data_IF_835310907429
#
_entry.id   IF_835310907429
#
_cell.length_a   1.000
_cell.length_b   1.000
_cell.length_c   1.000
_cell.angle_alpha   90.00
_cell.angle_beta   90.00
_cell.angle_gamma   90.00
#
_symmetry.space_group_name_H-M   'P 1'
#
loop_
_entity.id
_entity.type
_entity.pdbx_description
1 polymer ?
#
# COMPACT_ATOMS: atom_id res chain seq x y z
N UNK A 1 -6.82 39.70 -61.19
CA UNK A 1 -7.64 38.67 -61.00
C UNK A 1 -7.74 38.05 -59.83
N UNK A 2 -8.58 38.10 -58.98
CA UNK A 2 -8.70 37.54 -57.68
C UNK A 2 -7.91 36.66 -56.57
N UNK A 3 -6.87 36.60 -56.03
CA UNK A 3 -6.18 36.09 -55.31
C UNK A 3 -7.48 35.92 -54.08
N UNK A 4 -8.04 34.51 -53.84
CA UNK A 4 -8.58 34.35 -52.51
C UNK A 4 -8.09 33.24 -51.72
N UNK A 5 -8.49 34.15 -50.23
CA UNK A 5 -7.45 34.46 -49.18
C UNK A 5 -8.91 33.42 -48.38
N UNK A 6 -8.07 32.15 -47.84
CA UNK A 6 -9.16 31.89 -46.59
C UNK A 6 -9.43 32.38 -45.49
N UNK A 7 -10.55 32.58 -44.66
CA UNK A 7 -10.38 33.60 -43.63
C UNK A 7 -10.12 32.52 -42.31
N UNK A 8 -9.30 33.16 -41.35
CA UNK A 8 -9.30 32.60 -39.84
C UNK A 8 -9.87 32.61 -39.06
N UNK A 9 -9.94 31.60 -38.93
CA UNK A 9 -10.91 31.23 -37.60
C UNK A 9 -10.57 31.56 -36.34
N UNK A 10 -11.17 32.74 -35.79
CA UNK A 10 -10.36 32.88 -34.33
C UNK A 10 -11.35 32.29 -33.38
N UNK A 11 -11.72 32.05 -32.73
CA UNK A 11 -12.42 31.24 -31.59
C UNK A 11 -12.41 32.28 -30.24
N UNK A 12 -13.86 32.57 -30.44
CA UNK A 12 -13.95 33.43 -29.34
C UNK A 12 -14.06 33.05 -28.11
N UNK A 13 -13.26 33.62 -27.21
CA UNK A 13 -14.05 33.33 -25.39
C UNK A 13 -14.92 33.57 -25.30
N UNK A 14 -15.08 33.14 -23.92
CA UNK A 14 -16.53 33.41 -22.95
C UNK A 14 -17.58 33.29 -23.20
N UNK A 15 -18.85 32.60 -22.80
CA UNK A 15 -19.86 32.64 -22.12
C UNK A 15 -21.10 32.88 -22.47
N UNK A 16 -22.10 31.78 -22.58
CA UNK A 16 -23.71 32.00 -22.98
C UNK A 16 -24.26 32.99 -24.19
N UNK A 17 -24.91 31.72 -24.93
CA UNK A 17 -26.39 32.41 -25.19
C UNK A 17 -26.72 30.93 -25.99
N UNK A 18 -28.32 31.28 -25.33
CA UNK A 18 -29.34 29.79 -25.98
C UNK A 18 -30.18 30.03 -27.09
N UNK A 19 -30.27 29.11 -28.19
CA UNK A 19 -31.07 29.26 -28.77
C UNK A 19 -30.76 29.92 -30.37
N UNK A 20 -31.01 29.23 -31.58
CA UNK A 20 -32.32 27.91 -32.03
C UNK A 20 -31.39 27.58 -33.36
N UNK A 21 -31.66 26.09 -33.73
CA UNK A 21 -31.76 25.23 -35.11
C UNK A 21 -31.54 25.73 -36.26
N UNK A 22 -30.49 24.55 -37.03
CA UNK A 22 -30.77 23.88 -38.37
C UNK A 22 -29.21 23.07 -38.00
N UNK A 23 -29.62 21.63 -37.90
CA UNK A 23 -29.27 20.54 -38.86
C UNK A 23 -29.13 19.45 -37.54
N UNK A 24 -30.60 18.98 -38.04
CA UNK A 24 -31.53 17.78 -37.21
C UNK A 24 -31.20 16.35 -37.82
N UNK A 25 -30.13 16.02 -39.52
CA UNK A 25 -30.17 14.77 -39.80
C UNK A 25 -28.10 14.15 -39.73
N UNK A 26 -27.33 15.14 -39.41
CA UNK A 26 -26.33 14.69 -39.54
C UNK A 26 -25.94 14.70 -37.87
N UNK A 27 -26.15 15.41 -37.32
CA UNK A 27 -26.12 15.61 -35.87
C UNK A 27 -26.74 14.02 -35.31
N UNK A 28 -27.94 13.35 -35.49
CA UNK A 28 -28.55 12.22 -35.77
C UNK A 28 -28.17 11.28 -35.92
N UNK A 29 -26.96 11.38 -37.20
CA UNK A 29 -26.78 10.13 -38.20
C UNK A 29 -24.74 9.92 -36.99
N UNK A 30 -24.52 10.93 -36.53
CA UNK A 30 -23.04 11.11 -36.07
C UNK A 30 -23.45 10.48 -34.49
N UNK A 31 -24.62 10.76 -33.57
CA UNK A 31 -24.72 10.33 -32.54
C UNK A 31 -25.13 9.06 -32.39
N UNK A 32 -25.78 8.38 -33.30
CA UNK A 32 -26.17 7.16 -33.90
C UNK A 32 -24.94 5.97 -34.05
N UNK A 33 -23.84 6.98 -34.94
CA UNK A 33 -23.05 5.84 -35.11
C UNK A 33 -22.07 6.23 -33.79
N UNK A 34 -21.58 7.37 -33.12
CA UNK A 34 -21.41 7.33 -31.55
C UNK A 34 -21.87 6.45 -30.82
N UNK A 35 -23.18 6.47 -30.41
CA UNK A 35 -23.66 5.29 -29.15
C UNK A 35 -23.76 3.80 -29.66
N UNK A 36 -23.57 3.55 -31.20
CA UNK A 36 -23.03 1.93 -31.38
C UNK A 36 -22.18 1.47 -31.45
N UNK A 37 -21.23 2.44 -31.20
CA UNK A 37 -19.65 2.38 -31.14
C UNK A 37 -19.09 2.17 -29.67
N UNK A 38 -19.72 2.70 -28.66
CA UNK A 38 -20.36 2.78 -27.05
C UNK A 38 -19.62 1.30 -26.19
N UNK A 39 -20.69 0.39 -26.81
CA UNK A 39 -20.85 -0.49 -25.91
C UNK A 39 -19.52 -1.69 -26.51
N UNK A 40 -19.25 -1.12 -27.52
CA UNK A 40 -17.66 -2.00 -27.88
C UNK A 40 -16.54 -1.41 -27.76
N UNK A 41 -16.30 -0.31 -27.21
CA UNK A 41 -15.34 0.52 -26.74
C UNK A 41 -15.42 0.10 -25.09
N UNK A 42 -16.33 -0.08 -24.29
CA UNK A 42 -16.53 -0.13 -22.85
C UNK A 42 -15.96 -1.76 -22.52
N UNK A 43 -16.30 -3.07 -23.93
CA UNK A 43 -16.33 -4.18 -23.91
C UNK A 43 -14.58 -4.49 -23.91
N UNK A 44 -13.88 -3.78 -25.06
CA UNK A 44 -12.88 -3.89 -24.98
C UNK A 44 -12.01 -3.43 -23.62
N UNK A 45 -12.66 -2.40 -23.61
CA UNK A 45 -11.96 -1.77 -22.48
C UNK A 45 -12.02 -2.75 -21.14
N UNK A 46 -13.08 -3.23 -21.12
CA UNK A 46 -13.00 -4.20 -19.85
C UNK A 46 -12.18 -5.79 -20.28
N UNK A 47 -12.26 -6.34 -21.66
CA UNK A 47 -11.26 -6.80 -21.66
C UNK A 47 -9.87 -6.76 -21.73
N UNK A 48 -9.46 -5.36 -21.65
CA UNK A 48 -7.89 -4.72 -22.06
C UNK A 48 -7.47 -4.98 -20.27
N UNK A 49 -8.47 -4.88 -19.01
CA UNK A 49 -8.54 -4.51 -17.80
C UNK A 49 -8.23 -6.40 -17.45
N UNK A 50 -9.25 -6.66 -17.86
CA UNK A 50 -8.46 -8.26 -17.79
C UNK A 50 -8.09 -9.19 -17.71
N UNK A 51 -7.28 -8.20 -19.52
CA UNK A 51 -6.26 -9.22 -19.71
C UNK A 51 -5.08 -8.70 -19.36
N UNK A 52 -4.89 -7.26 -18.87
CA UNK A 52 -3.78 -7.07 -17.56
C UNK A 52 -3.91 -7.77 -16.35
N UNK A 53 -5.07 -8.24 -15.40
CA UNK A 53 -5.24 -8.84 -14.63
C UNK A 53 -4.76 -10.40 -14.97
N UNK A 54 -4.72 -11.16 -15.99
CA UNK A 54 -4.04 -12.14 -16.34
C UNK A 54 -2.63 -12.55 -16.30
N UNK A 55 -2.18 -11.49 -17.07
CA UNK A 55 -0.89 -11.16 -17.28
C UNK A 55 0.20 -10.76 -15.78
N UNK A 56 -0.83 -9.88 -14.84
CA UNK A 56 -0.10 -9.99 -13.51
C UNK A 56 0.16 -11.02 -12.97
N UNK A 57 -1.22 -12.15 -13.06
CA UNK A 57 -1.51 -12.95 -12.10
C UNK A 57 -0.28 -14.17 -12.32
N UNK A 58 -0.16 -14.19 -14.18
CA UNK A 58 0.89 -14.93 -14.69
C UNK A 58 2.31 -15.20 -14.21
N UNK A 59 2.54 -13.60 -14.50
CA UNK A 59 3.86 -12.81 -13.69
C UNK A 59 4.12 -13.39 -12.69
N UNK A 60 2.94 -13.20 -11.58
CA UNK A 60 3.54 -13.31 -9.68
C UNK A 60 3.39 -14.85 -9.82
N UNK A 61 2.78 -15.56 -10.64
CA UNK A 61 2.82 -17.25 -10.28
C UNK A 61 4.66 -17.64 -10.92
N UNK A 62 5.33 -16.76 -12.18
CA UNK A 62 6.52 -17.56 -12.83
C UNK A 62 6.08 -18.07 -13.32
N UNK A 63 4.88 -18.42 -14.14
CA UNK A 63 4.07 -19.30 -15.26
C UNK A 63 4.46 -18.99 -17.15
N UNK A 64 4.84 -19.63 -17.69
CA UNK A 64 4.70 -19.73 -18.86
C UNK A 64 2.80 -19.53 -19.67
N UNK A 65 2.73 -19.35 -20.98
CA UNK A 65 0.94 -19.38 -20.84
C UNK A 65 0.46 -20.39 -20.94
N UNK A 66 1.08 -21.28 -21.61
CA UNK A 66 0.65 -22.40 -21.19
C UNK A 66 0.34 -23.23 -19.97
N UNK A 67 1.19 -23.54 -19.18
CA UNK A 67 1.13 -23.41 -18.10
C UNK A 67 0.27 -22.95 -17.43
N UNK A 68 0.40 -21.54 -17.20
CA UNK A 68 -0.57 -20.81 -16.77
C UNK A 68 -2.14 -21.16 -16.93
N UNK A 69 -2.89 -21.26 -18.31
CA UNK A 69 -4.02 -21.81 -19.08
C UNK A 69 -4.27 -23.16 -18.24
N UNK A 70 -3.15 -24.50 -18.26
CA UNK A 70 -3.48 -25.46 -17.38
C UNK A 70 -4.30 -25.63 -15.98
N UNK A 71 -2.99 -24.35 -15.10
CA UNK A 71 -3.43 -24.02 -13.78
C UNK A 71 -5.12 -23.69 -13.80
N UNK A 72 -5.22 -22.19 -14.74
CA UNK A 72 -6.56 -21.81 -14.54
C UNK A 72 -8.26 -22.73 -14.44
N UNK A 73 -7.69 -23.55 -15.55
CA UNK A 73 -8.41 -24.37 -16.17
C UNK A 73 -8.45 -25.52 -14.86
N UNK A 74 -7.43 -25.99 -13.93
CA UNK A 74 -7.72 -26.48 -12.86
C UNK A 74 -8.11 -26.05 -12.29
N UNK A 75 -7.93 -24.68 -11.56
CA UNK A 75 -8.93 -23.93 -10.57
C UNK A 75 -10.32 -23.95 -11.18
N UNK A 76 -10.95 -23.65 -12.40
CA UNK A 76 -12.08 -23.97 -13.11
C UNK A 76 -13.10 -25.23 -12.75
N UNK A 77 -12.21 -26.05 -12.94
CA UNK A 77 -12.44 -27.72 -12.79
C UNK A 77 -12.68 -28.14 -11.19
N UNK A 78 -11.66 -27.37 -10.53
CA UNK A 78 -11.23 -28.07 -9.16
C UNK A 78 -12.79 -27.43 -8.14
N UNK A 79 -12.99 -25.90 -8.62
CA UNK A 79 -14.05 -25.18 -8.16
C UNK A 79 -15.49 -26.28 -8.26
N UNK A 80 -16.00 -26.81 -9.70
CA UNK A 80 -16.96 -26.81 -10.18
C UNK A 80 -16.85 -28.72 -9.81
N UNK A 81 -15.87 -29.04 -9.65
CA UNK A 81 -15.71 -30.38 -8.92
C UNK A 81 -16.29 -30.56 -7.11
N UNK A 82 -16.04 -29.34 -6.73
CA UNK A 82 -16.45 -29.00 -5.01
C UNK A 82 -17.69 -28.80 -5.20
N UNK A 83 -17.47 -27.34 -6.30
CA UNK A 83 -19.63 -27.65 -5.68
C UNK A 83 -20.49 -28.84 -6.50
N UNK A 84 -19.90 -29.56 -7.10
CA UNK A 84 -20.72 -31.34 -7.06
C UNK A 84 -20.52 -31.92 -6.15
N UNK A 85 -19.49 -32.44 -5.49
CA UNK A 85 -19.34 -33.20 -4.38
C UNK A 85 -19.75 -32.21 -2.23
N UNK A 86 -19.99 -31.27 -2.50
CA UNK A 86 -20.76 -30.21 -1.82
C UNK A 86 -21.53 -30.27 -1.87
N UNK A 87 -22.61 -30.52 -2.83
CA UNK A 87 -23.82 -30.33 -2.86
C UNK A 87 -24.72 -32.11 -2.70
N UNK A 88 -23.97 -33.21 -3.14
CA UNK A 88 -23.90 -34.51 -3.18
C UNK A 88 -23.82 -34.94 -1.76
N UNK A 89 -22.70 -34.11 -0.71
CA UNK A 89 -22.88 -34.27 0.17
C UNK A 89 -23.93 -33.85 1.71
N UNK A 90 -24.15 -32.68 0.78
CA UNK A 90 -25.12 -32.05 1.74
C UNK A 90 -26.46 -32.65 1.33
N UNK A 91 -26.78 -33.38 0.31
CA UNK A 91 -28.04 -34.34 0.18
C UNK A 91 -28.31 -35.68 0.96
N UNK A 92 -27.14 -36.19 1.91
CA UNK A 92 -26.70 -37.34 2.83
C UNK A 92 -27.17 -36.54 4.12
N UNK A 93 -27.22 -35.36 4.39
CA UNK A 93 -27.53 -34.94 6.22
C UNK A 93 -29.45 -34.96 6.21
N UNK A 94 -30.18 -35.01 5.16
CA UNK A 94 -31.32 -34.49 5.90
C UNK A 94 -31.57 -33.13 6.29
N UNK A 95 -31.03 -32.28 6.12
CA UNK A 95 -30.83 -30.61 6.25
C UNK A 95 -32.07 -30.25 5.50
N UNK A 96 -32.89 -29.37 5.61
CA UNK A 96 -33.78 -28.83 5.16
C UNK A 96 -33.05 -27.20 5.15
N UNK A 97 -33.73 -26.55 3.58
CA UNK A 97 -33.20 -25.61 3.13
C UNK A 97 -32.92 -24.46 3.83
N UNK A 98 -32.38 -23.82 5.04
CA UNK A 98 -33.03 -22.95 5.65
C UNK A 98 -31.04 -22.42 6.25
N UNK A 99 -31.12 -20.98 6.64
CA UNK A 99 -29.76 -20.82 7.26
C UNK A 99 -28.87 -21.23 8.10
N UNK A 100 -29.23 -22.31 8.44
CA UNK A 100 -28.27 -23.24 8.78
C UNK A 100 -27.10 -24.10 7.89
N UNK A 101 -28.36 -24.98 6.86
CA UNK A 101 -27.74 -25.27 5.55
C UNK A 101 -27.05 -24.49 4.86
N UNK A 102 -26.99 -23.24 4.51
CA UNK A 102 -25.69 -22.10 3.89
C UNK A 102 -24.72 -22.15 4.82
N UNK A 103 -24.78 -22.18 6.17
CA UNK A 103 -23.68 -22.08 7.22
C UNK A 103 -22.51 -23.33 6.45
N UNK A 104 -23.28 -24.68 6.82
CA UNK A 104 -22.72 -25.75 6.91
C UNK A 104 -22.05 -25.89 5.51
N UNK A 105 -22.70 -25.52 4.35
CA UNK A 105 -22.50 -26.04 2.63
C UNK A 105 -21.25 -25.02 2.63
N UNK A 106 -21.01 -24.23 3.46
CA UNK A 106 -20.12 -22.78 3.44
C UNK A 106 -18.80 -23.41 3.60
N UNK A 107 -18.94 -24.03 4.89
CA UNK A 107 -17.81 -24.68 5.83
C UNK A 107 -17.59 -25.61 5.34
N UNK A 108 -18.46 -26.62 4.58
CA UNK A 108 -18.18 -28.29 3.67
C UNK A 108 -17.66 -27.72 2.36
N UNK A 109 -17.45 -26.69 1.65
CA UNK A 109 -17.11 -26.15 0.57
C UNK A 109 -15.83 -25.88 0.66
N UNK A 110 -15.04 -24.80 1.79
CA UNK A 110 -14.23 -24.40 1.97
C UNK A 110 -13.42 -25.56 2.59
N UNK A 111 -13.86 -26.96 3.36
CA UNK A 111 -12.60 -28.13 3.31
C UNK A 111 -12.46 -28.47 2.46
N UNK A 112 -13.48 -29.08 1.29
CA UNK A 112 -13.46 -29.51 0.37
C UNK A 112 -12.42 -29.19 -0.73
N UNK A 113 -12.65 -28.11 -0.97
CA UNK A 113 -11.77 -26.93 -2.44
C UNK A 113 -10.54 -27.31 -2.22
N UNK A 114 -9.53 -27.55 -1.07
CA UNK A 114 -8.14 -27.78 -1.60
C UNK A 114 -8.35 -29.67 -2.02
N UNK A 115 -8.77 -30.28 -1.65
CA UNK A 115 -8.68 -31.49 -2.05
C UNK A 115 -9.49 -31.51 -3.77
N UNK A 116 -10.58 -31.17 -3.90
CA UNK A 116 -10.92 -31.18 -5.35
C UNK A 116 -9.92 -30.52 -6.07
N UNK A 117 -9.33 -29.38 -5.86
CA UNK A 117 -8.39 -29.30 -6.95
C UNK A 117 -6.55 -29.80 -6.86
N UNK A 118 -6.60 -30.50 -5.90
CA UNK A 118 -5.41 -31.72 -6.11
C UNK A 118 -5.51 -32.73 -7.13
N UNK A 119 -7.20 -32.88 -6.78
CA UNK A 119 -7.41 -34.15 -7.59
C UNK A 119 -7.52 -34.05 -9.37
N UNK A 120 -7.80 -32.63 -9.19
CA UNK A 120 -8.21 -32.10 -10.58
C UNK A 120 -6.63 -31.57 -11.19
N UNK A 121 -5.89 -31.41 -10.33
CA UNK A 121 -4.34 -31.15 -10.34
C UNK A 121 -3.48 -32.40 -10.78
N UNK A 122 -4.26 -33.69 -10.60
CA UNK A 122 -2.99 -34.80 -10.73
C UNK A 122 -3.42 -35.10 -12.43
N UNK A 123 -4.98 -34.88 -13.15
CA UNK A 123 -5.15 -35.22 -14.32
C UNK A 123 -4.56 -33.97 -15.45
N UNK A 124 -4.50 -32.52 -14.88
CA UNK A 124 -3.85 -31.64 -15.72
C UNK A 124 -2.21 -31.35 -15.64
N UNK A 125 -1.48 -32.31 -14.90
CA UNK A 125 -0.17 -32.55 -14.51
C UNK A 125 0.55 -30.91 -13.70
N UNK A 126 -0.53 -30.60 -12.78
CA UNK A 126 -0.14 -29.31 -12.45
C UNK A 126 0.06 -29.51 -10.70
N UNK A 127 0.40 -30.95 -10.44
CA UNK A 127 0.01 -31.39 -9.00
C UNK A 127 1.13 -31.30 -7.78
N UNK A 128 2.30 -30.84 -8.45
CA UNK A 128 3.31 -30.34 -7.59
C UNK A 128 3.25 -28.40 -7.52
N UNK A 129 2.82 -27.73 -8.47
CA UNK A 129 2.21 -26.54 -7.85
C UNK A 129 1.23 -26.28 -7.37
N UNK A 130 0.02 -26.98 -7.18
CA UNK A 130 -0.70 -26.98 -6.52
C UNK A 130 -0.66 -27.33 -5.20
N UNK A 131 -0.10 -28.62 -4.64
CA UNK A 131 1.05 -28.75 -3.32
C UNK A 131 1.20 -27.89 -2.67
N UNK A 132 2.44 -27.05 -3.45
CA UNK A 132 3.48 -26.19 -2.99
C UNK A 132 2.77 -24.75 -2.65
N UNK A 133 1.85 -24.65 -3.58
CA UNK A 133 0.75 -23.22 -3.62
C UNK A 133 -0.28 -23.65 -2.13
N UNK A 134 -1.08 -24.36 -2.24
CA UNK A 134 -1.20 -24.90 -0.64
C UNK A 134 -1.08 -24.98 0.43
N UNK A 135 0.18 -25.29 0.45
CA UNK A 135 0.95 -25.67 1.39
C UNK A 135 1.82 -24.04 2.30
N UNK A 136 2.18 -23.41 1.03
CA UNK A 136 2.17 -21.93 1.47
C UNK A 136 1.07 -21.29 1.63
N UNK A 137 0.00 -21.76 1.75
CA UNK A 137 -1.44 -21.23 1.87
C UNK A 137 -1.91 -21.35 3.32
N UNK A 138 -1.45 -22.60 3.72
CA UNK A 138 -2.07 -23.28 4.84
C UNK A 138 -0.69 -22.38 5.91
N UNK A 139 0.45 -22.80 5.40
CA UNK A 139 1.50 -21.89 6.69
C UNK A 139 0.86 -20.87 7.00
N UNK A 140 0.65 -19.72 6.14
CA UNK A 140 -0.12 -18.58 6.48
C UNK A 140 -1.04 -18.55 7.34
N UNK A 141 -2.10 -19.40 7.40
CA UNK A 141 -3.44 -19.66 8.22
C UNK A 141 -3.07 -20.21 9.47
N UNK A 142 -2.00 -21.27 9.53
CA UNK A 142 -1.53 -21.85 10.86
C UNK A 142 -0.38 -20.97 11.55
N UNK A 143 0.30 -20.22 10.95
CA UNK A 143 1.29 -19.09 11.43
C UNK A 143 -0.01 -18.06 12.37
N UNK A 144 -0.57 -18.08 11.73
CA UNK A 144 -2.15 -16.73 12.16
C UNK A 144 -2.41 -17.39 13.31
N UNK A 145 -2.66 -18.75 13.26
CA UNK A 145 -3.64 -19.44 14.51
C UNK A 145 -2.62 -19.69 15.57
N UNK A 146 -1.44 -19.73 15.41
CA UNK A 146 -0.18 -20.52 16.27
C UNK A 146 0.16 -18.44 17.23
N UNK A 147 0.15 -17.46 16.54
CA UNK A 147 -0.03 -16.41 17.33
C UNK A 147 -1.26 -15.99 18.16
N UNK A 148 -2.90 -16.46 17.40
CA UNK A 148 -4.18 -16.43 18.56
C UNK A 148 -3.59 -17.41 19.50
N UNK A 149 -3.36 -18.74 19.51
CA UNK A 149 -3.03 -19.41 20.21
C UNK A 149 -1.57 -19.46 21.00
N UNK A 150 -1.36 -18.69 21.92
CA UNK A 150 0.14 -18.96 22.19
C UNK A 150 0.83 -20.49 23.19
N UNK A 151 1.17 -21.32 22.61
CA UNK A 151 1.76 -22.02 22.52
C UNK A 151 3.49 -22.08 22.61
N UNK A 152 3.62 -21.64 23.35
CA UNK A 152 5.38 -21.25 23.54
C UNK A 152 5.58 -22.82 23.90
N UNK A 153 6.43 -23.55 23.05
CA UNK A 153 7.72 -24.43 23.55
C UNK A 153 8.59 -24.19 23.95
N UNK A 154 8.80 -24.03 25.28
CA UNK A 154 9.44 -24.54 26.19
C UNK A 154 10.51 -25.51 26.55
N UNK A 155 11.34 -25.42 26.11
CA UNK A 155 13.00 -26.25 25.90
C UNK A 155 13.67 -25.86 27.48
N UNK A 156 13.44 -27.19 27.91
CA UNK A 156 13.96 -27.38 29.40
C UNK A 156 14.92 -28.15 28.99
N UNK A 157 16.40 -27.57 29.26
CA UNK A 157 17.61 -28.50 30.24
C UNK A 157 18.35 -27.75 30.68
N UNK A 158 18.13 -27.75 31.98
CA UNK A 158 18.84 -28.26 33.17
C UNK A 158 20.29 -27.38 32.94
N UNK A 159 20.80 -26.31 33.80
CA UNK A 159 21.83 -26.74 34.80
C UNK A 159 21.95 -26.01 36.10
N UNK A 160 21.78 -26.00 37.78
CA UNK A 160 22.12 -26.41 38.54
C UNK A 160 23.39 -25.61 39.14
N UNK A 161 23.09 -24.71 40.16
CA UNK A 161 23.54 -24.43 41.46
C UNK A 161 24.92 -23.11 42.31
N UNK A 162 24.43 -22.83 43.00
CA UNK A 162 24.87 -22.42 44.20
C UNK A 162 25.40 -20.67 44.07
N UNK A 163 24.96 -20.08 44.85
CA UNK A 163 26.09 -19.20 45.56
C UNK A 163 25.48 -17.54 45.69
N UNK A 164 25.47 -17.69 47.07
CA UNK A 164 25.40 -16.00 47.96
C UNK A 164 26.29 -15.29 47.93
N UNK A 165 26.52 -13.77 47.73
CA UNK A 165 27.11 -12.90 48.16
C UNK A 165 26.70 -11.32 47.67
N UNK A 166 26.41 -10.43 49.01
CA UNK A 166 25.96 -9.51 48.70
C UNK A 166 26.89 -8.65 48.93
N UNK A 167 27.14 -7.93 47.81
CA UNK A 167 27.71 -6.41 48.14
C UNK A 167 27.36 -5.07 47.50
N UNK A 168 26.84 -4.25 47.64
CA UNK A 168 26.56 -3.13 47.42
C UNK A 168 27.21 -1.52 47.20
N UNK A 169 27.68 -1.55 45.49
CA UNK A 169 27.85 -0.02 44.95
C UNK A 169 28.41 -0.47 43.73
N UNK A 170 28.05 0.68 42.81
CA UNK A 170 28.18 1.21 41.89
C UNK A 170 27.26 1.30 40.95
N UNK A 171 26.91 2.51 41.18
CA UNK A 171 25.64 3.35 39.99
C UNK A 171 26.91 3.65 39.19
N UNK A 172 26.84 3.34 38.28
CA UNK A 172 27.17 3.38 36.71
C UNK A 172 26.16 3.23 36.04
N UNK A 173 24.88 4.02 35.88
CA UNK A 173 23.98 3.57 34.80
C UNK A 173 24.26 4.03 33.89
N UNK A 174 25.19 3.25 33.06
CA UNK A 174 25.60 2.99 31.35
C UNK A 174 24.31 3.79 30.76
N UNK A 175 24.50 5.10 30.53
CA UNK A 175 23.83 5.94 29.41
C UNK A 175 23.70 5.35 28.29
N UNK A 176 23.48 4.04 27.74
CA UNK A 176 23.34 3.79 26.42
C UNK A 176 21.92 4.03 26.21
N UNK A 177 22.38 5.13 25.17
CA UNK A 177 20.75 6.02 25.09
C UNK A 177 20.24 5.11 23.94
N UNK A 178 18.67 4.93 24.52
CA UNK A 178 17.70 4.18 23.94
C UNK A 178 17.67 4.59 22.42
N UNK A 179 18.07 3.39 21.70
CA UNK A 179 17.38 3.44 20.16
C UNK A 179 16.13 3.63 20.01
N UNK A 180 15.93 4.44 19.61
CA UNK A 180 14.91 5.59 18.86
C UNK A 180 13.99 4.43 17.50
N UNK A 181 12.82 4.17 17.71
CA UNK A 181 12.56 2.67 16.92
C UNK A 181 11.35 3.17 15.88
N UNK A 182 11.60 3.57 14.42
CA UNK A 182 10.70 4.28 13.54
C UNK A 182 10.11 3.17 13.16
N UNK A 183 8.89 3.48 12.41
CA UNK A 183 7.62 2.85 11.37
C UNK A 183 7.82 3.81 10.28
N UNK A 184 8.15 3.46 9.09
CA UNK A 184 8.11 3.78 8.04
C UNK A 184 6.41 2.94 7.47
N UNK A 185 5.79 4.24 6.71
CA UNK A 185 4.34 4.03 6.36
C UNK A 185 4.50 4.21 5.02
N UNK A 186 3.81 3.24 4.03
CA UNK A 186 3.70 3.11 2.42
C UNK A 186 3.04 2.31 1.95
N UNK A 187 2.39 3.21 0.65
CA UNK A 187 1.33 2.69 -0.08
C UNK A 187 1.74 1.78 -1.36
N UNK A 188 2.83 2.09 -1.59
CA UNK A 188 3.65 2.20 -3.49
C UNK A 188 4.78 1.01 -3.60
N UNK A 189 5.56 1.53 -4.44
CA UNK A 189 7.05 1.33 -4.97
C UNK A 189 7.67 1.04 -3.47
N UNK A 190 7.83 2.50 -2.97
CA UNK A 190 8.52 2.37 -1.57
C UNK A 190 10.19 3.00 -1.88
N UNK A 191 10.56 3.83 -2.95
CA UNK A 191 11.49 4.91 -3.34
C UNK A 191 12.15 5.49 -2.24
N UNK A 192 11.48 6.28 -1.26
CA UNK A 192 11.26 6.67 -0.28
C UNK A 192 11.58 5.86 0.58
N UNK A 193 10.88 5.21 1.36
CA UNK A 193 11.22 3.85 2.10
C UNK A 193 12.58 3.14 2.06
N UNK A 194 13.26 2.76 0.87
CA UNK A 194 14.61 1.89 0.34
C UNK A 194 15.43 3.22 0.78
N UNK A 195 15.31 4.10 0.73
CA UNK A 195 16.71 5.99 0.74
C UNK A 195 16.55 5.58 2.50
N UNK A 196 15.55 6.17 3.19
CA UNK A 196 15.81 6.06 4.50
C UNK A 196 16.00 4.81 5.38
N UNK A 197 16.04 3.51 4.90
CA UNK A 197 16.72 2.30 5.61
C UNK A 197 17.92 2.38 5.37
N UNK A 198 18.42 2.50 3.93
CA UNK A 198 19.40 2.44 3.77
C UNK A 198 20.56 3.38 4.21
N UNK A 199 20.26 4.67 4.34
CA UNK A 199 20.61 5.80 5.53
C UNK A 199 21.08 5.56 7.08
N UNK A 200 19.86 5.18 7.34
CA UNK A 200 19.37 4.70 8.81
C UNK A 200 20.30 3.33 9.11
N UNK A 201 20.82 2.49 8.19
CA UNK A 201 21.66 0.94 7.80
C UNK A 201 22.77 1.62 9.36
N UNK A 202 22.32 0.27 10.26
CA UNK A 202 23.93 0.91 11.06
C UNK A 202 23.55 2.00 12.09
N UNK A 203 22.71 2.97 11.71
CA UNK A 203 22.36 4.31 12.69
C UNK A 203 22.58 3.83 14.05
N UNK A 204 23.62 4.13 15.17
CA UNK A 204 24.02 4.24 16.14
C UNK A 204 22.81 4.32 17.63
N UNK A 205 21.92 4.91 17.18
CA UNK A 205 20.89 5.56 17.84
C UNK A 205 19.39 5.43 17.55
N UNK A 206 18.95 5.44 15.73
CA UNK A 206 18.06 5.08 15.13
C UNK A 206 17.89 3.78 14.44
N UNK A 207 16.22 3.19 14.35
CA UNK A 207 16.28 1.88 14.23
C UNK A 207 14.97 1.77 13.17
N UNK A 208 15.00 1.55 11.89
CA UNK A 208 13.73 1.05 11.09
C UNK A 208 13.46 -0.15 11.57
N UNK A 209 12.36 -0.46 12.14
CA UNK A 209 11.87 -1.35 13.25
C UNK A 209 10.52 -2.03 12.34
N UNK A 210 10.28 -1.06 11.98
CA UNK A 210 8.50 -1.64 11.21
C UNK A 210 8.14 -0.92 9.91
N UNK A 211 7.53 -1.66 9.01
CA UNK A 211 7.32 -0.94 7.77
C UNK A 211 5.77 -1.39 7.51
N UNK A 212 4.89 -0.51 7.56
CA UNK A 212 3.36 -0.33 7.83
C UNK A 212 3.11 -0.24 6.26
N UNK A 213 2.12 -0.81 5.48
CA UNK A 213 1.41 -1.12 4.13
C UNK A 213 -0.09 -1.58 3.94
N UNK A 214 -0.79 -0.54 3.76
CA UNK A 214 -2.17 -0.93 3.30
C UNK A 214 -2.26 -1.79 1.77
N UNK A 215 -1.55 -1.54 1.00
CA UNK A 215 -1.38 -2.37 -0.14
C UNK A 215 -0.77 -3.88 -0.05
N UNK A 216 -1.49 -4.38 -0.63
CA UNK A 216 -0.68 -6.49 -1.13
C UNK A 216 0.11 -5.90 -1.67
N UNK A 217 0.54 -6.87 -2.43
CA UNK A 217 2.27 -6.42 -3.33
C UNK A 217 2.49 -5.01 -3.54
N UNK A 218 2.91 -3.98 -2.62
CA UNK A 218 3.46 -2.86 -2.88
C UNK A 218 4.81 -3.25 -3.21
N UNK A 219 5.60 -2.48 -3.78
CA UNK A 219 6.81 -2.60 -3.61
C UNK A 219 7.90 -2.59 -2.13
N UNK A 220 7.29 -1.58 -1.24
CA UNK A 220 7.95 -1.47 -0.41
C UNK A 220 7.95 -2.42 0.20
N UNK A 221 7.06 -3.90 0.04
CA UNK A 221 6.87 -4.96 0.69
C UNK A 221 8.49 -6.15 0.71
N UNK A 222 8.92 -5.57 -0.50
CA UNK A 222 9.98 -6.42 -1.03
C UNK A 222 10.73 -6.12 -0.25
N UNK A 223 11.51 -4.18 -0.86
CA UNK A 223 12.04 -3.90 0.32
C UNK A 223 12.53 -3.73 1.29
N UNK A 224 11.61 -4.11 2.32
CA UNK A 224 11.64 -4.54 3.90
C UNK A 224 11.89 -5.77 4.58
N UNK A 225 11.16 -6.74 2.97
CA UNK A 225 12.19 -8.18 3.46
C UNK A 225 13.41 -8.42 3.07
N UNK A 226 14.10 -7.58 2.35
CA UNK A 226 15.22 -7.71 1.90
C UNK A 226 15.96 -7.24 2.54
N UNK A 227 15.67 -6.14 3.73
CA UNK A 227 16.51 -5.50 4.97
C UNK A 227 15.87 -6.28 6.16
N UNK A 228 15.65 -7.57 6.00
CA UNK A 228 15.02 -7.98 7.21
C UNK A 228 13.91 -6.77 8.53
N UNK A 229 13.29 -6.46 7.85
CA UNK A 229 12.29 -5.25 8.55
C UNK A 229 10.36 -6.36 8.30
N UNK A 230 9.92 -6.16 9.82
CA UNK A 230 9.13 -6.72 9.70
C UNK A 230 8.16 -5.79 8.87
N UNK A 231 7.09 -6.09 8.31
CA UNK A 231 5.87 -5.57 7.66
C UNK A 231 4.18 -6.05 8.22
N UNK A 232 3.82 -4.97 8.79
CA UNK A 232 2.79 -4.70 9.24
C UNK A 232 1.65 -4.51 7.89
N UNK A 233 0.61 -5.35 7.76
CA UNK A 233 -0.31 -4.88 6.99
C UNK A 233 -1.82 -4.65 7.74
N UNK A 234 -1.94 -3.36 7.26
CA UNK A 234 -3.15 -2.86 7.46
C UNK A 234 -4.56 -2.58 6.91
N UNK A 235 -5.67 -2.49 7.26
CA UNK A 235 -6.91 -3.11 6.90
C UNK A 235 -7.69 -1.75 7.22
N UNK A 236 -8.81 -1.38 6.08
CA UNK A 236 -9.04 -0.09 5.88
C UNK A 236 -10.27 0.33 7.45
N UNK A 237 -10.65 -0.89 7.44
CA UNK A 237 -11.84 -1.16 8.85
C UNK A 237 -11.00 -0.68 10.08
N UNK A 238 -9.74 -1.39 10.79
CA UNK A 238 -9.33 -1.56 11.49
C UNK A 238 -8.51 -0.18 11.82
N UNK A 239 -8.19 0.09 10.82
CA UNK A 239 -7.09 1.49 10.27
C UNK A 239 -7.95 2.52 10.66
N UNK A 240 -9.42 2.65 10.31
CA UNK A 240 -9.95 4.27 10.56
C UNK A 240 -11.12 4.21 11.70
N UNK A 241 -11.49 2.84 11.85
CA UNK A 241 -12.62 2.67 12.91
C UNK A 241 -12.21 1.95 14.49
N UNK A 242 -11.04 1.47 14.39
CA UNK A 242 -10.44 0.66 15.36
C UNK A 242 -9.57 2.04 16.31
N UNK A 243 -8.26 1.04 16.75
CA UNK A 243 -7.14 1.80 17.38
C UNK A 243 -5.97 2.42 16.50
N UNK A 244 -6.41 2.22 14.93
CA UNK A 244 -5.04 2.35 14.15
C UNK A 244 -4.01 1.67 13.97
N UNK A 245 -3.84 0.85 14.68
CA UNK A 245 -2.88 -0.28 15.07
C UNK A 245 -1.89 0.36 16.12
N UNK A 246 -1.94 1.41 16.80
CA UNK A 246 -1.61 1.63 17.68
C UNK A 246 -1.17 0.93 18.67
N UNK A 247 -1.72 -0.34 19.45
CA UNK A 247 -1.21 -1.41 19.98
C UNK A 247 -0.23 -2.26 19.50
N UNK A 248 -0.71 -2.22 18.39
CA UNK A 248 0.41 -3.31 17.59
C UNK A 248 1.61 -2.45 17.64
N UNK A 249 1.58 -0.95 17.17
CA UNK A 249 3.12 -0.38 16.82
C UNK A 249 3.79 0.13 18.69
N UNK A 250 2.82 0.29 19.51
CA UNK A 250 3.26 0.71 20.90
C UNK A 250 3.46 -0.28 21.38
N UNK A 251 3.20 -1.65 21.81
CA UNK A 251 2.96 -2.20 22.71
C UNK A 251 4.08 -3.58 22.23
N UNK A 252 3.94 -3.84 20.69
CA UNK A 252 4.45 -5.25 20.49
C UNK A 252 5.67 -4.78 19.49
N UNK A 253 5.85 -3.60 18.72
CA UNK A 253 6.65 -2.83 18.16
C UNK A 253 7.74 -2.07 19.02
N UNK A 254 6.82 -1.49 19.74
CA UNK A 254 7.92 -0.49 20.56
C UNK A 254 8.23 0.73 19.36
N UNK A 255 7.23 1.23 18.51
CA UNK A 255 7.73 2.50 18.04
C UNK A 255 7.65 3.54 18.42
N UNK A 256 8.43 4.07 18.46
CA UNK A 256 8.53 5.81 19.13
C UNK A 256 8.17 7.04 18.56
N UNK A 257 8.20 6.33 16.75
CA UNK A 257 8.31 7.79 15.83
C UNK A 257 7.69 7.13 14.71
N UNK A 258 6.64 8.01 13.41
CA UNK A 258 6.35 7.19 12.62
C UNK A 258 7.15 8.42 11.16
N UNK A 259 7.25 7.70 10.37
CA UNK A 259 7.33 8.48 8.78
C UNK A 259 6.50 7.87 7.77
N UNK A 260 5.79 9.01 7.15
CA UNK A 260 4.97 8.84 6.20
C UNK A 260 6.27 8.85 4.98
N UNK A 261 6.04 7.85 4.01
CA UNK A 261 6.96 7.40 3.05
C UNK A 261 6.02 7.16 1.76
N UNK A 262 5.51 8.21 0.97
CA UNK A 262 4.50 8.00 0.00
C UNK A 262 3.10 6.86 0.64
N UNK A 263 2.59 7.17 1.33
CA UNK A 263 1.30 6.88 2.21
C UNK A 263 -0.09 7.49 2.09
N UNK A 264 -0.78 6.80 1.65
CA UNK A 264 -2.16 7.17 0.31
C UNK A 264 -3.41 7.70 1.54
N UNK A 265 -3.33 6.88 2.80
CA UNK A 265 -4.36 7.18 3.79
C UNK A 265 -4.19 8.35 4.53
N UNK A 266 -5.62 8.74 4.94
CA UNK A 266 -5.35 10.00 5.80
C UNK A 266 -5.40 9.44 7.67
N UNK A 267 -4.52 9.94 8.24
CA UNK A 267 -4.18 9.10 9.38
C UNK A 267 -5.29 9.98 10.41
N UNK A 268 -5.64 8.56 11.18
CA UNK A 268 -6.28 8.69 11.70
C UNK A 268 -5.88 9.63 13.55
N UNK A 269 -6.80 10.05 13.89
CA UNK A 269 -6.83 10.90 14.84
C UNK A 269 -6.29 10.34 16.01
N UNK A 270 -6.74 8.82 16.45
CA UNK A 270 -6.08 7.84 17.48
C UNK A 270 -4.58 7.96 17.23
N UNK A 271 -3.96 7.77 16.26
CA UNK A 271 -2.53 7.54 15.83
C UNK A 271 -1.89 9.06 16.20
N UNK A 272 -2.40 10.55 15.37
CA UNK A 272 -1.68 11.11 16.07
C UNK A 272 -1.98 11.65 17.96
N UNK A 273 -2.85 11.25 18.02
CA UNK A 273 -2.91 11.78 19.49
C UNK A 273 -1.79 10.40 20.21
N UNK A 274 -1.67 9.39 19.69
CA UNK A 274 -0.80 8.65 20.16
C UNK A 274 0.53 8.70 19.66
N UNK A 275 0.89 9.70 18.75
CA UNK A 275 2.25 9.63 18.46
C UNK A 275 2.30 11.45 17.96
N UNK A 276 2.29 12.24 19.23
CA UNK A 276 2.22 14.03 19.41
C UNK A 276 3.20 14.33 18.94
N UNK A 277 3.46 15.31 17.94
CA UNK A 277 4.92 15.55 17.23
C UNK A 277 6.07 14.43 16.90
N UNK A 278 5.33 13.32 16.25
CA UNK A 278 6.39 12.45 16.11
C UNK A 278 6.27 11.29 15.14
N UNK A 279 4.96 12.51 14.21
CA UNK A 279 4.78 11.40 12.40
C UNK A 279 4.99 12.66 11.58
N UNK A 280 5.79 12.36 10.54
CA UNK A 280 6.22 13.14 9.39
C UNK A 280 6.07 12.74 8.25
N UNK A 281 5.71 13.55 7.37
CA UNK A 281 5.42 13.12 6.21
C UNK A 281 6.15 14.27 4.70
N UNK A 282 7.00 13.62 3.85
CA UNK A 282 6.96 14.14 2.56
C UNK A 282 5.82 14.72 1.53
N UNK A 283 6.07 15.83 1.11
CA UNK A 283 5.25 16.07 0.24
C UNK A 283 5.01 16.67 -1.11
N UNK A 284 4.78 16.55 -2.25
CA UNK A 284 5.89 16.54 -3.17
C UNK A 284 5.69 18.06 -4.01
N UNK A 285 5.27 19.02 -3.03
CA UNK A 285 4.90 20.37 -3.39
C UNK A 285 5.79 21.33 -2.54
N UNK A 286 6.03 22.53 -3.27
CA UNK A 286 5.89 23.52 -1.98
C UNK A 286 5.17 23.99 -1.33
N UNK A 287 4.79 23.51 -0.07
CA UNK A 287 3.31 24.12 0.92
C UNK A 287 3.25 25.38 1.17
N UNK A 288 1.84 26.13 1.80
CA UNK A 288 0.68 25.14 1.34
C UNK A 288 0.34 24.77 0.13
N UNK A 289 1.08 26.05 -1.39
CA UNK A 289 0.02 25.16 -2.59
C UNK A 289 0.50 23.53 -2.93
N UNK A 290 -1.01 23.18 -3.44
CA UNK A 290 -1.16 21.86 -3.91
C UNK A 290 -0.97 20.92 -2.78
N UNK A 291 -1.42 21.66 -1.69
CA UNK A 291 -1.57 20.30 -0.36
C UNK A 291 -3.40 19.99 -0.42
N UNK A 292 -3.04 19.18 0.64
CA UNK A 292 -4.85 18.88 0.62
C UNK A 292 -5.45 17.65 -0.20
N UNK A 293 -6.72 17.79 0.63
CA UNK A 293 -7.55 16.30 -0.10
C UNK A 293 -7.18 16.37 -1.64
N UNK A 294 -6.48 15.19 -2.26
CA UNK A 294 -6.63 14.76 -3.24
C UNK A 294 -5.75 14.67 -4.29
N UNK A 295 -4.52 15.62 -3.26
CA UNK A 295 -3.27 16.29 -4.38
C UNK A 295 -1.95 15.38 -3.36
N UNK A 296 -2.04 14.35 -4.10
CA UNK A 296 -1.19 13.27 -4.07
C UNK A 296 -0.44 12.28 -5.43
N UNK A 297 0.36 11.73 -4.86
CA UNK A 297 1.34 11.26 -6.00
C UNK A 297 1.12 12.21 -7.56
N UNK A 298 1.17 11.42 -8.46
CA UNK A 298 0.96 12.07 -10.21
C UNK A 298 0.14 13.46 -9.69
N UNK A 299 -0.92 13.32 -9.16
CA UNK A 299 -2.20 14.75 -9.01
C UNK A 299 -1.25 16.02 -8.89
N UNK A 300 -0.68 15.82 -8.15
CA UNK A 300 0.27 16.92 -7.55
C UNK A 300 0.80 17.20 -8.90
N UNK A 301 1.96 16.58 -9.58
CA UNK A 301 2.82 16.97 -10.85
C UNK A 301 1.83 17.68 -11.60
N UNK A 302 0.92 17.00 -12.16
CA UNK A 302 -0.63 17.44 -13.06
C UNK A 302 -0.76 18.52 -12.50
N UNK A 303 -0.99 19.16 -11.44
CA UNK A 303 -1.58 20.23 -10.83
C UNK A 303 -0.75 21.77 -11.14
N UNK A 304 0.51 20.99 -11.01
CA UNK A 304 1.80 22.23 -10.79
C UNK A 304 1.92 22.51 -12.57
N UNK A 305 1.74 21.36 -13.13
CA UNK A 305 2.09 21.68 -14.62
C UNK A 305 1.24 22.26 -15.19
N UNK A 306 -0.32 21.72 -14.83
CA UNK A 306 -1.59 22.97 -15.45
C UNK A 306 -1.47 24.35 -14.86
N UNK A 307 -1.01 24.47 -14.17
CA UNK A 307 -1.01 25.82 -13.71
C UNK A 307 0.08 27.18 -14.30
N UNK A 308 0.99 26.15 -14.54
CA UNK A 308 2.08 26.86 -15.40
C UNK A 308 3.22 27.67 -14.57
N UNK A 309 3.02 26.62 -13.08
CA UNK A 309 4.34 27.42 -12.30
C UNK A 309 5.33 27.09 -12.95
N UNK A 310 6.60 28.21 -12.65
CA UNK A 310 7.99 28.13 -12.66
C UNK A 310 8.73 27.18 -11.74
N UNK A 311 8.66 26.92 -10.57
CA UNK A 311 8.87 26.36 -9.52
C UNK A 311 7.98 24.98 -8.65
N UNK A 312 9.00 24.36 -8.23
CA UNK A 312 8.47 22.99 -7.48
C UNK A 312 9.32 22.56 -6.14
N UNK A 313 9.07 21.76 -5.62
CA UNK A 313 9.73 21.03 -4.73
C UNK A 313 9.45 20.31 -4.02
N UNK A 314 9.62 20.15 -2.77
CA UNK A 314 9.28 18.86 -1.61
C UNK A 314 8.95 20.08 -0.37
N UNK A 315 7.93 19.36 0.41
CA UNK A 315 7.83 19.98 1.94
C UNK A 315 7.64 18.60 2.57
N UNK A 316 8.83 18.94 3.60
CA UNK A 316 8.31 17.91 4.97
C UNK A 316 8.15 18.58 6.21
N UNK A 317 6.90 18.03 6.40
CA UNK A 317 6.20 18.36 7.89
C UNK A 317 5.67 17.81 8.70
N UNK A 318 5.64 18.43 10.24
CA UNK A 318 4.65 17.67 10.98
C UNK A 318 3.13 17.12 10.37
N UNK A 319 2.75 15.54 10.83
CA UNK A 319 1.24 15.31 9.84
C UNK A 319 0.76 15.61 11.65
N UNK A 320 -0.94 16.61 11.05
CA UNK A 320 -2.12 17.04 12.19
C UNK A 320 -3.30 16.53 12.05
N UNK A 321 -4.46 16.71 12.09
CA UNK A 321 -5.87 16.14 11.98
C UNK A 321 -5.85 16.49 10.47
N UNK A 322 -5.14 17.76 9.67
CA UNK A 322 -5.65 18.49 8.53
C UNK A 322 -4.85 17.89 7.51
N UNK A 323 -5.01 18.04 5.81
CA UNK A 323 -4.12 17.39 5.14
C UNK A 323 -3.07 18.28 4.88
N UNK A 324 -1.78 17.97 4.84
CA UNK A 324 -0.94 18.98 4.76
C UNK A 324 -1.02 20.03 5.00
N UNK A 325 -1.47 20.43 6.18
CA UNK A 325 -1.26 22.16 7.27
C UNK A 325 -0.85 21.88 8.55
N UNK A 326 -0.04 20.79 8.86
CA UNK A 326 1.38 20.70 9.74
C UNK A 326 2.57 21.67 9.86
N UNK A 327 3.03 22.03 10.59
CA UNK A 327 4.23 22.38 11.12
C UNK A 327 5.52 22.32 9.84
N UNK A 328 5.64 23.28 9.24
CA UNK A 328 6.80 23.20 8.12
C UNK A 328 8.38 22.64 8.86
N UNK A 329 8.75 21.47 8.31
CA UNK A 329 10.36 21.24 8.86
C UNK A 329 11.09 21.55 7.85
N UNK A 330 11.32 21.30 6.60
CA UNK A 330 12.17 21.38 5.32
C UNK A 330 11.47 21.36 4.10
N UNK A 331 11.75 22.65 3.45
CA UNK A 331 11.54 22.48 2.24
C UNK A 331 12.92 23.03 1.24
N UNK A 332 12.76 21.53 -0.31
CA UNK A 332 13.57 22.32 -1.40
C UNK A 332 13.01 22.33 -2.23
N UNK A 333 13.42 23.47 -3.57
CA UNK A 333 12.79 24.23 -4.30
C UNK A 333 13.49 22.76 -6.03
N UNK A 334 12.64 22.91 -6.90
CA UNK A 334 14.05 22.62 -8.28
C UNK A 334 12.60 23.79 -9.43
N UNK A 335 13.41 23.88 -10.42
CA UNK A 335 13.09 24.88 -11.71
C UNK A 335 12.12 24.31 -12.65
N UNK A 336 10.72 24.41 -12.81
CA UNK A 336 10.35 23.57 -14.08
C UNK A 336 10.47 24.52 -15.44
N UNK A 337 10.91 24.09 -16.61
CA UNK A 337 11.65 24.46 -17.71
C UNK A 337 10.15 24.40 -18.65
N UNK A 338 9.95 25.26 -19.99
CA UNK A 338 9.05 24.78 -20.35
C UNK A 338 8.57 23.60 -20.96
N UNK A 339 9.71 22.67 -21.58
CA UNK A 339 9.70 21.38 -21.42
C UNK A 339 9.37 20.48 -21.05
N UNK A 340 8.95 20.61 -19.50
CA UNK A 340 8.79 19.38 -18.66
C UNK A 340 7.37 19.05 -18.58
N UNK A 341 6.97 18.28 -18.25
CA UNK A 341 5.89 17.05 -17.90
C UNK A 341 5.54 16.80 -16.50
N UNK A 342 4.14 16.64 -16.36
CA UNK A 342 3.98 15.85 -15.17
C UNK A 342 5.16 14.69 -14.55
N UNK A 343 5.40 13.51 -15.92
CA UNK A 343 6.30 12.69 -14.98
C UNK A 343 7.91 13.33 -14.98
N UNK A 344 8.14 13.86 -16.28
CA UNK A 344 10.02 14.53 -15.94
C UNK A 344 9.88 15.82 -14.70
N UNK A 345 8.48 16.03 -14.10
CA UNK A 345 8.89 16.77 -12.79
C UNK A 345 8.65 16.02 -11.63
N UNK A 346 7.93 14.67 -11.74
CA UNK A 346 8.04 14.08 -11.00
C UNK A 346 9.56 12.68 -10.54
N UNK A 347 10.60 13.16 -11.65
CA UNK A 347 11.57 12.83 -11.25
C UNK A 347 12.58 13.71 -10.55
N UNK A 348 12.47 15.06 -10.93
CA UNK A 348 12.83 15.85 -10.25
C UNK A 348 12.66 15.65 -9.00
N UNK A 349 11.18 15.98 -8.49
CA UNK A 349 10.89 15.82 -7.12
C UNK A 349 11.31 14.70 -6.66
N UNK A 350 11.29 13.10 -6.99
CA UNK A 350 12.16 12.48 -6.48
C UNK A 350 13.43 12.22 -6.09
N UNK A 351 14.26 13.08 -7.05
CA UNK A 351 15.78 13.42 -6.83
C UNK A 351 15.67 13.70 -5.43
N UNK A 352 14.61 15.35 -5.13
CA UNK A 352 14.97 15.85 -4.14
C UNK A 352 14.72 15.02 -2.76
N UNK A 353 13.47 14.41 -3.06
CA UNK A 353 13.44 13.61 -2.01
C UNK A 353 13.92 12.31 -1.68
N UNK A 354 14.44 11.91 -2.37
CA UNK A 354 15.85 10.97 -1.79
C UNK A 354 17.13 11.41 -1.27
N UNK A 355 17.40 12.57 -1.84
CA UNK A 355 18.38 13.56 -0.82
C UNK A 355 18.00 13.74 0.10
N UNK A 356 17.03 14.65 0.36
CA UNK A 356 16.83 15.10 1.83
C UNK A 356 16.02 14.17 2.61
N UNK A 357 15.07 13.83 2.38
CA UNK A 357 14.15 13.17 3.25
C UNK A 357 15.05 11.96 4.21
N UNK A 358 15.92 11.25 3.82
CA UNK A 358 16.49 10.63 4.71
C UNK A 358 17.26 11.74 5.84
N UNK A 359 18.29 12.26 5.48
CA UNK A 359 18.77 13.47 6.08
C UNK A 359 17.45 13.93 7.15
N UNK A 360 16.90 14.66 6.65
CA UNK A 360 15.65 15.01 7.78
C UNK A 360 15.02 14.41 8.19
N UNK A 361 14.96 13.10 8.35
CA UNK A 361 14.06 12.10 8.93
C UNK A 361 15.22 12.08 10.64
N UNK A 362 16.56 11.64 10.00
CA UNK A 362 17.55 11.66 10.90
C UNK A 362 17.95 12.58 11.95
N UNK A 363 17.48 13.75 11.48
CA UNK A 363 18.08 15.07 12.28
C UNK A 363 16.62 15.51 12.97
N UNK A 364 15.55 15.36 12.40
CA UNK A 364 14.15 15.25 13.31
C UNK A 364 14.50 14.51 14.63
N UNK A 365 14.41 12.89 14.80
CA UNK A 365 14.88 11.96 15.29
C UNK A 365 15.32 12.32 16.28
N UNK A 366 16.56 12.56 16.13
CA UNK A 366 17.70 12.95 17.10
C UNK A 366 17.39 13.87 17.37
N UNK A 367 16.39 15.49 17.28
CA UNK A 367 15.94 16.54 18.05
C UNK A 367 14.85 15.81 18.82
N UNK A 368 14.02 15.25 18.48
CA UNK A 368 13.03 14.63 19.71
C UNK A 368 13.62 13.59 20.88
N UNK A 369 14.84 13.06 20.64
CA UNK A 369 15.65 12.20 21.08
C UNK A 369 16.75 12.60 22.46
N UNK A 370 16.79 14.02 21.47
CA UNK A 370 17.56 15.13 22.96
C UNK A 370 16.59 15.89 23.83
N UNK A 371 15.61 16.02 23.24
CA UNK A 371 14.46 17.25 23.59
C UNK A 371 13.43 16.04 24.61
N UNK A 372 13.72 14.81 24.34
CA UNK A 372 12.85 13.96 24.72
C UNK A 372 13.55 13.10 26.75
N UNK A 373 14.75 13.46 27.08
CA UNK A 373 14.73 13.06 28.22
C UNK A 373 14.51 14.20 29.35
N UNK A 374 13.41 13.65 30.54
CA UNK A 374 12.50 14.55 31.17
C UNK A 374 14.41 14.50 32.30
N UNK A 375 14.59 15.62 32.59
CA UNK A 375 15.92 16.46 33.88
C UNK A 375 14.36 15.81 34.84
N UNK A 376 14.72 15.24 35.60
CA UNK A 376 14.54 14.90 37.01
C UNK A 376 14.30 16.30 38.12
N UNK A 377 13.40 16.90 38.18
CA UNK A 377 13.53 18.35 39.09
C UNK A 377 12.79 17.92 39.77
#
# INVERSE_FOLDING_TARGET
MHEFQLPKIELPASKECFHQAADSQISFLICESVAKKRPIAIFLHFLSHFWAMFRRLKEKWGLSWPRFILVFTTFAVGGSLCGYTGKRLMALTSLEKGVLYYIIYIVLITIIWPGCVLVVSLFTGQFPFFRNYLTKMWRRVNGQWSMVNGESKLDTTSAMDHGLSSNPQSDTRDQTSAITRIAIFASGAGSNAAKIIAHLKNHASIQVQLVVCNKPGAGVIQIATDNGIPVLMIEKEKFFRGNAYVDEMKHRSGIDFIVLAGFLWKVPAALIEAYPNRIINIHPALLPNYGGKGMYGRHVHEAVIAAGEKESGITIHYVNERFDEGEHIFQARCEITDTDTPDTLAQKIHELEHRYFPEIVEQVVEGVRKTGSPEVR
#
